data_IF_037150480051
#
_entry.id   IF_037150480051
#
_cell.length_a   1.000
_cell.length_b   1.000
_cell.length_c   1.000
_cell.angle_alpha   90.00
_cell.angle_beta   90.00
_cell.angle_gamma   90.00
#
_symmetry.space_group_name_H-M   'P 1'
#
loop_
_entity.id
_entity.type
_entity.pdbx_description
1 polymer ?
#
# COMPACT_ATOMS: atom_id res chain seq x y z
N UNK A 1 0.62 -3.11 5.07
CA UNK A 1 0.49 -3.69 6.60
C UNK A 1 1.52 -4.57 6.62
N UNK A 2 1.72 -6.11 6.01
CA UNK A 2 2.69 -7.00 5.60
C UNK A 2 4.11 -6.35 5.49
N UNK A 3 4.62 -5.75 4.13
CA UNK A 3 5.64 -4.95 4.06
C UNK A 3 6.02 -3.80 5.15
N UNK A 4 5.17 -2.75 5.41
CA UNK A 4 5.62 -2.36 6.82
C UNK A 4 6.35 -3.08 7.80
N UNK A 5 5.66 -4.26 8.18
CA UNK A 5 6.26 -5.12 9.44
C UNK A 5 7.54 -5.79 8.96
N UNK A 6 7.88 -6.13 7.93
CA UNK A 6 8.70 -6.54 7.61
C UNK A 6 9.90 -5.61 7.32
N UNK A 7 9.82 -4.69 7.30
CA UNK A 7 10.63 -3.24 7.23
C UNK A 7 10.72 -3.27 8.47
N UNK A 8 10.13 -3.48 9.60
CA UNK A 8 10.56 -3.11 10.70
C UNK A 8 11.13 -4.27 11.35
N UNK A 9 11.02 -4.85 10.87
CA UNK A 9 11.67 -7.06 11.54
C UNK A 9 13.47 -6.48 10.76
N UNK A 10 13.22 -6.02 9.59
CA UNK A 10 14.68 -5.60 9.13
C UNK A 10 15.60 -4.61 9.72
N UNK A 11 15.16 -3.96 9.85
CA UNK A 11 15.79 -2.14 11.14
C UNK A 11 16.20 -3.00 12.56
N UNK A 12 15.00 -3.90 13.26
CA UNK A 12 15.83 -5.07 14.63
C UNK A 12 16.91 -5.69 13.82
N UNK A 13 17.05 -6.17 12.59
CA UNK A 13 17.94 -6.91 12.34
C UNK A 13 19.34 -6.36 12.03
N UNK A 14 19.23 -4.92 11.51
CA UNK A 14 20.40 -4.00 10.99
C UNK A 14 20.66 -3.27 12.95
N UNK A 15 20.18 -3.26 13.41
CA UNK A 15 20.16 -2.61 14.95
C UNK A 15 21.24 -3.54 15.47
N UNK A 16 20.57 -5.26 15.21
CA UNK A 16 21.85 -6.27 15.82
C UNK A 16 22.99 -6.36 14.83
N UNK A 17 22.98 -6.33 13.91
CA UNK A 17 24.26 -5.89 13.01
C UNK A 17 25.22 -4.67 13.27
N UNK A 18 24.40 -3.13 13.52
CA UNK A 18 25.34 -2.58 14.15
C UNK A 18 26.14 -2.97 15.67
N UNK A 19 25.66 -3.48 16.43
CA UNK A 19 25.92 -3.84 17.51
C UNK A 19 27.14 -4.58 17.28
N UNK A 20 27.17 -5.95 16.48
CA UNK A 20 28.30 -6.66 16.13
C UNK A 20 29.40 -5.66 15.75
N UNK A 21 29.56 -4.15 15.61
CA UNK A 21 31.08 -3.99 15.23
C UNK A 21 31.49 -3.04 17.29
N UNK A 22 30.69 -3.58 17.92
CA UNK A 22 31.62 -3.72 19.38
C UNK A 22 32.55 -4.82 19.64
N UNK A 23 32.29 -6.01 18.77
CA UNK A 23 32.90 -6.86 18.90
C UNK A 23 34.11 -6.95 17.76
N UNK A 24 34.69 -7.74 18.27
CA UNK A 24 36.19 -8.36 17.45
C UNK A 24 35.06 -9.00 15.96
N UNK A 25 35.98 -8.62 14.60
CA UNK A 25 35.58 -9.07 13.49
C UNK A 25 36.80 -10.49 12.93
N UNK A 26 36.73 -11.14 12.79
CA UNK A 26 37.61 -12.61 12.18
C UNK A 26 37.20 -12.70 10.47
N UNK A 27 38.42 -12.46 10.26
CA UNK A 27 38.56 -12.76 8.50
C UNK A 27 39.10 -13.67 8.45
N UNK A 28 38.91 -14.78 7.51
CA UNK A 28 39.67 -16.01 6.82
C UNK A 28 40.08 -16.03 5.51
N UNK A 29 41.03 -15.52 4.84
CA UNK A 29 41.41 -15.51 3.30
C UNK A 29 41.92 -16.99 3.08
N UNK A 30 41.65 -17.33 1.86
CA UNK A 30 42.37 -18.27 1.31
C UNK A 30 42.55 -17.66 -0.05
N UNK A 31 43.93 -17.60 -0.86
CA UNK A 31 44.19 -17.64 -2.55
C UNK A 31 44.97 -18.68 -2.87
N UNK A 32 45.01 -19.12 -4.08
CA UNK A 32 45.26 -19.92 -4.86
C UNK A 32 45.95 -19.43 -5.72
N UNK A 33 47.39 -19.09 -6.43
CA UNK A 33 47.87 -18.40 -7.36
C UNK A 33 48.16 -19.39 -8.22
N UNK A 34 48.14 -19.70 -9.37
CA UNK A 34 48.92 -20.52 -10.59
C UNK A 34 49.60 -19.52 -11.76
N UNK A 35 50.75 -19.86 -11.96
CA UNK A 35 51.69 -19.41 -12.82
C UNK A 35 52.12 -19.97 -14.24
N UNK A 36 51.78 -19.65 -15.17
CA UNK A 36 51.68 -20.50 -16.68
C UNK A 36 53.35 -20.16 -17.02
N UNK A 37 54.15 -18.95 -16.72
CA UNK A 37 54.88 -18.90 -16.77
C UNK A 37 56.43 -19.07 -15.70
N UNK A 38 57.36 -19.87 -15.88
CA UNK A 38 58.80 -19.77 -14.73
C UNK A 38 58.83 -18.30 -14.71
N UNK A 39 59.36 -18.22 -13.43
CA UNK A 39 60.33 -16.78 -13.26
C UNK A 39 61.53 -17.16 -12.74
N UNK A 40 62.58 -17.56 -13.50
CA UNK A 40 63.95 -17.84 -12.27
C UNK A 40 64.37 -16.32 -11.86
N UNK A 41 64.51 -15.90 -10.93
CA UNK A 41 65.17 -14.63 -9.83
C UNK A 41 66.74 -15.34 -9.89
N UNK A 42 67.28 -14.47 -10.98
CA UNK A 42 68.63 -14.78 -10.80
C UNK A 42 69.56 -13.17 -9.96
N UNK A 43 69.86 -14.25 -8.82
CA UNK A 43 70.92 -13.23 -8.02
C UNK A 43 72.02 -13.11 -8.52
N UNK A 44 72.69 -13.48 -9.54
CA UNK A 44 73.87 -13.61 -10.18
C UNK A 44 74.87 -14.99 -10.21
N UNK A 45 76.17 -15.05 -10.97
CA UNK A 45 76.84 -16.11 -11.24
C UNK A 45 76.64 -17.34 -10.19
N UNK A 46 76.01 -18.20 -10.11
CA UNK A 46 75.70 -19.78 -9.29
C UNK A 46 74.44 -19.13 -8.54
N UNK A 47 73.02 -18.77 -8.45
CA UNK A 47 72.30 -18.28 -7.25
C UNK A 47 71.40 -17.87 -8.17
N UNK A 48 70.41 -18.64 -8.77
CA UNK A 48 68.99 -19.12 -8.77
C UNK A 48 68.05 -19.93 -8.23
N UNK A 49 66.94 -18.84 -7.88
CA UNK A 49 66.02 -19.31 -7.23
C UNK A 49 65.17 -19.36 -8.16
N UNK A 50 64.25 -20.98 -8.38
CA UNK A 50 62.70 -21.49 -9.27
C UNK A 50 61.96 -21.14 -8.92
N UNK A 51 61.06 -20.40 -8.77
CA UNK A 51 60.03 -20.03 -8.18
C UNK A 51 58.83 -21.36 -8.84
N UNK A 52 58.27 -22.06 -7.65
CA UNK A 52 56.93 -22.55 -8.08
C UNK A 52 56.04 -21.97 -8.69
N UNK A 53 55.06 -22.59 -9.50
CA UNK A 53 54.06 -22.69 -10.57
C UNK A 53 52.74 -22.73 -9.47
N UNK A 54 52.82 -22.58 -8.34
CA UNK A 54 51.80 -23.12 -7.50
C UNK A 54 52.14 -22.07 -6.08
N UNK A 55 51.67 -20.98 -6.13
CA UNK A 55 51.85 -20.39 -4.39
C UNK A 55 50.47 -20.51 -4.14
N UNK A 56 50.07 -21.16 -3.18
CA UNK A 56 48.85 -20.78 -1.40
C UNK A 56 49.36 -20.15 -0.41
N UNK A 57 48.05 -19.50 -0.54
CA UNK A 57 47.79 -18.58 0.84
C UNK A 57 46.66 -18.53 1.71
N UNK A 58 46.72 -19.32 3.02
CA UNK A 58 46.06 -19.25 3.85
C UNK A 58 46.14 -17.70 5.11
N UNK A 59 45.40 -17.16 5.68
CA UNK A 59 45.55 -16.33 6.76
C UNK A 59 44.01 -16.01 7.47
N UNK A 60 44.56 -15.88 8.69
CA UNK A 60 43.32 -15.86 9.67
C UNK A 60 43.51 -14.18 10.22
N UNK A 61 43.07 -13.00 9.96
CA UNK A 61 42.99 -11.96 10.75
C UNK A 61 41.84 -11.24 11.84
N UNK A 62 41.91 -11.23 13.20
CA UNK A 62 41.34 -10.86 13.82
C UNK A 62 41.42 -9.11 13.75
N UNK A 63 40.55 -8.43 13.80
CA UNK A 63 40.64 -7.06 14.11
C UNK A 63 39.63 -6.02 14.81
N UNK A 64 39.98 -5.62 16.00
CA UNK A 64 39.15 -4.66 16.69
C UNK A 64 39.71 -3.19 16.75
N UNK A 65 38.71 -3.10 16.56
CA UNK A 65 39.26 -1.18 16.80
C UNK A 65 38.59 -0.90 18.26
N UNK A 66 39.83 -0.34 18.51
CA UNK A 66 39.88 -0.07 19.88
C UNK A 66 39.24 1.55 20.51
N UNK A 67 39.13 2.30 19.71
CA UNK A 67 38.86 3.67 19.60
C UNK A 67 38.84 4.52 18.23
N UNK A 68 37.24 4.50 18.32
CA UNK A 68 36.91 5.19 16.76
C UNK A 68 36.33 6.75 16.89
N UNK A 69 36.76 7.50 17.40
CA UNK A 69 35.98 8.48 18.17
C UNK A 69 34.77 8.97 17.89
N UNK A 70 34.03 7.88 18.64
CA UNK A 70 32.64 7.56 18.80
C UNK A 70 31.59 7.32 18.09
N UNK A 71 32.93 7.12 17.10
CA UNK A 71 31.63 6.48 15.48
C UNK A 71 30.68 4.91 15.23
N UNK A 72 31.54 3.98 16.16
CA UNK A 72 30.57 2.59 16.11
C UNK A 72 29.40 3.33 17.39
N UNK A 73 29.54 3.60 18.15
CA UNK A 73 28.43 4.23 19.31
C UNK A 73 27.12 4.80 18.73
N UNK A 74 27.63 6.07 17.75
CA UNK A 74 26.89 6.65 17.25
C UNK A 74 26.33 6.33 15.80
N UNK A 75 26.65 5.28 15.44
CA UNK A 75 26.08 4.67 14.65
C UNK A 75 25.26 3.22 15.44
N UNK A 76 25.36 2.88 16.09
CA UNK A 76 24.45 2.15 17.07
C UNK A 76 22.86 2.81 17.63
N UNK A 77 23.46 3.68 17.56
CA UNK A 77 22.41 4.75 18.26
C UNK A 77 21.51 5.00 17.19
N UNK A 78 22.15 5.54 15.73
CA UNK A 78 21.77 5.88 14.53
C UNK A 78 20.28 4.69 14.25
N UNK A 79 21.00 3.29 14.28
CA UNK A 79 20.75 2.61 14.32
C UNK A 79 19.19 2.01 14.96
N UNK A 80 18.99 1.98 16.13
CA UNK A 80 18.30 2.11 16.89
C UNK A 80 17.33 3.42 16.67
N UNK A 81 17.56 4.26 16.54
CA UNK A 81 16.59 5.90 15.86
C UNK A 81 15.71 5.13 14.75
N UNK A 82 16.81 4.59 13.59
CA UNK A 82 16.43 3.89 12.67
C UNK A 82 14.96 3.05 12.56
N UNK A 83 15.28 2.31 13.62
CA UNK A 83 14.21 0.84 13.67
C UNK A 83 12.89 1.63 14.80
N UNK A 84 13.04 3.23 15.55
CA UNK A 84 11.93 3.50 16.14
C UNK A 84 10.84 4.05 14.98
N UNK A 85 11.50 4.81 13.87
CA UNK A 85 11.32 5.33 12.45
C UNK A 85 10.65 4.33 12.23
N UNK A 86 11.03 2.75 11.48
CA UNK A 86 10.15 2.03 10.87
C UNK A 86 9.17 1.78 11.94
N UNK A 87 9.19 1.37 13.13
CA UNK A 87 8.25 1.31 14.23
C UNK A 87 7.05 2.14 13.50
N UNK A 88 7.34 3.46 13.86
CA UNK A 88 5.85 4.36 14.05
C UNK A 88 5.59 4.33 12.19
N UNK A 89 6.19 4.37 11.40
CA UNK A 89 5.83 3.80 10.44
C UNK A 89 5.58 2.90 9.98
N UNK A 90 5.15 1.63 10.11
CA UNK A 90 4.16 0.90 10.21
C UNK A 90 2.88 1.07 10.55
N UNK A 91 2.59 2.17 12.53
CA UNK A 91 1.78 2.07 12.68
C UNK A 91 0.89 3.47 11.91
N UNK A 92 1.58 4.17 11.42
CA UNK A 92 1.17 5.32 10.16
C UNK A 92 0.49 4.55 9.39
N UNK A 93 1.25 3.35 8.59
CA UNK A 93 0.77 2.88 7.72
C UNK A 93 -0.85 2.33 7.87
N UNK A 94 -0.58 1.27 8.88
CA UNK A 94 -1.97 1.16 9.28
C UNK A 94 -3.28 1.88 9.75
N UNK A 95 -2.97 2.98 10.37
CA UNK A 95 -3.91 4.07 10.51
C UNK A 95 -4.15 4.93 9.25
N UNK A 96 -3.67 4.91 7.91
CA UNK A 96 -4.21 5.06 6.34
C UNK A 96 -4.72 3.86 6.13
N UNK A 97 -4.60 2.98 6.15
CA UNK A 97 -5.29 1.65 5.75
C UNK A 97 -6.31 2.09 6.43
N UNK A 98 -6.68 1.69 7.63
CA UNK A 98 -7.73 2.03 8.24
C UNK A 98 -9.02 3.55 7.98
N UNK A 99 -8.38 4.77 7.21
CA UNK A 99 -8.69 5.47 7.39
C UNK A 99 -9.15 5.59 5.94
N UNK A 100 -8.54 5.05 4.99
CA UNK A 100 -9.01 4.72 3.59
C UNK A 100 -9.87 3.57 3.67
N UNK A 101 -10.51 2.43 4.29
CA UNK A 101 -11.28 1.64 4.54
C UNK A 101 -12.47 2.27 4.90
N UNK A 102 -12.53 3.15 5.84
CA UNK A 102 -13.80 4.03 6.65
C UNK A 102 -14.05 5.14 5.46
N UNK A 103 -12.93 5.62 4.46
CA UNK A 103 -13.74 6.32 3.39
C UNK A 103 -14.61 5.54 2.50
N UNK A 104 -13.64 4.55 2.07
CA UNK A 104 -14.13 3.87 0.71
C UNK A 104 -15.57 3.25 0.94
N UNK A 105 -15.84 3.11 2.52
CA UNK A 105 -16.94 2.32 3.32
C UNK A 105 -18.06 4.03 2.95
N UNK A 106 -18.09 4.72 3.38
CA UNK A 106 -18.91 5.80 3.56
C UNK A 106 -19.23 6.10 2.31
N UNK A 107 -18.14 6.02 1.13
CA UNK A 107 -18.47 6.99 -0.33
C UNK A 107 -19.47 5.10 -0.71
N UNK A 108 -19.22 4.10 -0.53
CA UNK A 108 -20.05 3.16 -1.44
C UNK A 108 -21.65 3.11 -0.62
N UNK A 109 -21.58 3.30 1.56
CA UNK A 109 -22.99 3.54 1.82
C UNK A 109 -23.53 4.94 0.85
N UNK A 110 -23.02 5.47 0.82
CA UNK A 110 -23.76 7.14 -0.09
C UNK A 110 -23.82 6.73 -1.54
N UNK A 111 -23.10 5.94 -1.92
CA UNK A 111 -23.43 5.37 -3.26
C UNK A 111 -25.06 4.58 -3.63
N UNK A 112 -24.77 3.85 -2.18
CA UNK A 112 -26.12 3.07 -2.60
C UNK A 112 -27.19 4.18 -2.23
N UNK A 113 -26.95 4.71 -1.20
CA UNK A 113 -28.11 5.59 -0.90
C UNK A 113 -29.12 6.48 -2.21
N UNK A 114 -28.12 6.63 -3.15
CA UNK A 114 -28.10 7.89 -4.19
C UNK A 114 -28.76 6.49 -5.72
N UNK A 115 -28.32 5.22 -5.56
CA UNK A 115 -29.21 4.48 -6.31
C UNK A 115 -30.67 4.12 -5.47
N UNK A 116 -30.88 4.04 -4.27
CA UNK A 116 -32.12 3.77 -3.80
C UNK A 116 -33.10 4.76 -4.54
N UNK A 117 -32.60 6.22 -4.04
CA UNK A 117 -33.34 7.47 -4.29
C UNK A 117 -33.63 7.49 -5.86
N UNK A 118 -32.62 6.90 -6.54
CA UNK A 118 -33.15 6.86 -8.41
C UNK A 118 -33.83 5.52 -8.34
N UNK A 119 -33.37 4.54 -7.76
CA UNK A 119 -35.11 3.51 -8.09
C UNK A 119 -36.28 4.23 -7.73
N UNK A 120 -36.47 5.03 -6.24
CA UNK A 120 -37.64 6.07 -6.09
C UNK A 120 -38.36 6.81 -7.50
N UNK A 121 -37.64 7.38 -8.05
CA UNK A 121 -37.70 8.50 -8.63
C UNK A 121 -38.13 7.74 -9.99
N UNK A 122 -37.31 6.53 -10.57
CA UNK A 122 -37.96 5.88 -11.76
C UNK A 122 -39.60 5.76 -11.38
N UNK A 123 -39.72 5.05 -10.30
CA UNK A 123 -41.25 4.69 -10.07
C UNK A 123 -42.11 5.26 -10.53
N UNK A 124 -41.79 6.48 -9.30
CA UNK A 124 -42.79 7.64 -9.68
C UNK A 124 -42.95 8.20 -10.88
N UNK A 125 -42.02 8.38 -11.64
CA UNK A 125 -42.18 8.99 -13.08
C UNK A 125 -42.86 8.07 -13.57
N UNK A 126 -42.56 6.62 -13.76
CA UNK A 126 -43.22 5.90 -14.30
C UNK A 126 -45.02 5.58 -13.79
N UNK A 127 -45.20 6.21 -12.65
CA UNK A 127 -46.49 6.47 -12.35
C UNK A 127 -47.28 7.40 -13.00
N UNK A 128 -46.30 8.29 -13.05
CA UNK A 128 -46.83 9.65 -13.83
C UNK A 128 -46.91 8.96 -15.24
N UNK A 129 -46.28 8.37 -16.10
CA UNK A 129 -46.09 8.14 -17.18
C UNK A 129 -47.55 7.54 -17.63
N UNK A 130 -47.94 6.27 -16.57
CA UNK A 130 -49.35 5.55 -16.37
C UNK A 130 -50.25 6.28 -16.38
N UNK A 131 -50.38 7.41 -15.57
CA UNK A 131 -51.49 8.60 -15.85
C UNK A 131 -51.90 9.08 -16.96
N UNK A 132 -50.76 9.60 -17.59
CA UNK A 132 -50.34 11.09 -18.51
C UNK A 132 -51.29 10.00 -19.91
N UNK A 133 -50.76 8.53 -19.95
CA UNK A 133 -51.19 7.49 -21.22
C UNK A 133 -52.58 7.27 -21.21
N UNK A 134 -53.13 7.06 -19.74
CA UNK A 134 -54.68 6.82 -19.95
C UNK A 134 -55.43 8.78 -19.97
N UNK A 135 -54.97 9.20 -19.74
CA UNK A 135 -55.30 10.67 -19.60
C UNK A 135 -55.52 10.90 -21.49
N UNK A 136 -54.46 10.55 -22.56
CA UNK A 136 -54.14 10.75 -23.82
C UNK A 136 -54.85 10.17 -24.37
N UNK A 137 -55.73 8.41 -23.88
CA UNK A 137 -55.68 7.90 -24.58
C UNK A 137 -58.04 8.30 -24.36
N UNK A 138 -58.11 9.20 -23.38
CA UNK A 138 -59.21 9.60 -22.97
C UNK A 138 -59.32 10.83 -24.23
N UNK A 139 -58.39 11.44 -24.58
CA UNK A 139 -58.59 12.62 -25.02
C UNK A 139 -57.97 13.95 -24.81
N UNK A 140 -57.46 13.86 -23.30
CA UNK A 140 -57.72 14.81 -22.40
C UNK A 140 -56.44 15.93 -22.38
N UNK A 141 -55.31 15.17 -22.69
CA UNK A 141 -53.96 15.53 -23.36
C UNK A 141 -53.34 15.56 -24.53
N UNK A 142 -52.53 16.02 -25.04
CA UNK A 142 -51.56 16.39 -26.29
C UNK A 142 -50.69 15.50 -26.18
N UNK A 143 -50.54 14.92 -27.37
CA UNK A 143 -49.14 13.53 -28.08
C UNK A 143 -47.93 14.42 -27.28
N UNK A 144 -47.95 15.40 -27.60
CA UNK A 144 -46.12 16.54 -27.00
C UNK A 144 -45.88 16.32 -25.60
N UNK A 145 -47.43 16.49 -24.61
CA UNK A 145 -47.36 16.11 -23.46
C UNK A 145 -47.04 14.80 -22.90
N UNK A 146 -47.49 13.95 -23.55
CA UNK A 146 -47.39 11.97 -23.41
C UNK A 146 -45.57 12.36 -23.72
N UNK A 147 -45.37 12.46 -24.57
CA UNK A 147 -43.95 12.25 -24.76
C UNK A 147 -42.92 12.93 -24.26
N UNK A 148 -43.13 13.99 -23.92
CA UNK A 148 -42.26 14.92 -22.77
C UNK A 148 -41.95 13.86 -21.72
N UNK A 149 -43.24 13.44 -20.85
CA UNK A 149 -43.09 12.70 -19.69
C UNK A 149 -42.44 11.27 -20.27
N UNK A 150 -42.63 10.28 -21.13
CA UNK A 150 -42.10 9.40 -21.75
C UNK A 150 -40.31 9.58 -21.77
N UNK A 151 -40.03 10.72 -22.69
CA UNK A 151 -38.38 10.92 -22.58
C UNK A 151 -37.59 11.79 -20.84
N UNK A 152 -38.36 11.72 -20.39
CA UNK A 152 -38.32 12.42 -18.72
C UNK A 152 -38.19 11.00 -17.85
N UNK A 153 -38.89 9.50 -18.24
CA UNK A 153 -39.07 8.41 -17.94
C UNK A 153 -37.43 7.43 -18.18
N UNK A 154 -37.08 7.97 -19.48
CA UNK A 154 -35.61 7.48 -20.15
C UNK A 154 -34.82 8.12 -19.76
N UNK A 155 -34.47 9.16 -19.26
CA UNK A 155 -33.80 10.13 -18.44
C UNK A 155 -33.50 9.49 -17.39
N UNK A 156 -34.56 9.70 -16.55
CA UNK A 156 -34.38 8.54 -14.84
C UNK A 156 -34.00 7.35 -15.09
N UNK A 157 -34.47 6.70 -16.14
CA UNK A 157 -33.63 5.05 -16.18
C UNK A 157 -32.20 5.24 -16.70
N UNK A 158 -31.69 6.64 -17.12
CA UNK A 158 -30.76 6.07 -17.84
C UNK A 158 -29.49 6.74 -15.78
N UNK A 159 -30.25 7.75 -15.53
CA UNK A 159 -29.80 8.13 -14.16
C UNK A 159 -29.81 6.88 -13.39
N UNK A 160 -30.59 6.22 -13.28
CA UNK A 160 -30.50 5.25 -12.42
C UNK A 160 -29.51 3.98 -12.60
N UNK A 161 -29.27 3.70 -14.13
CA UNK A 161 -28.16 2.89 -14.65
C UNK A 161 -26.73 2.73 -14.13
N UNK A 162 -26.69 4.80 -14.08
CA UNK A 162 -25.50 5.53 -13.69
C UNK A 162 -24.95 5.49 -12.58
N UNK A 163 -26.24 5.62 -11.64
CA UNK A 163 -25.95 5.48 -10.18
C UNK A 163 -25.77 4.21 -9.55
N UNK A 164 -26.21 3.08 -10.60
CA UNK A 164 -25.88 1.66 -10.30
C UNK A 164 -24.80 1.69 -10.51
N UNK A 165 -24.19 2.01 -11.45
CA UNK A 165 -22.52 1.94 -11.59
C UNK A 165 -21.47 2.20 -10.82
N UNK A 166 -22.14 3.63 -10.24
CA UNK A 166 -21.22 4.27 -10.04
C UNK A 166 -21.33 3.72 -8.34
N UNK A 167 -22.25 3.29 -7.94
CA UNK A 167 -22.57 2.27 -6.83
C UNK A 167 -21.68 0.99 -6.78
N UNK A 168 -22.13 -0.44 -7.87
CA UNK A 168 -20.78 -1.16 -8.37
C UNK A 168 -19.53 -0.61 -8.22
N UNK A 169 -18.92 -0.19 -8.93
CA UNK A 169 -17.42 0.79 -8.88
C UNK A 169 -16.82 1.04 -7.37
N UNK A 170 -17.71 2.18 -6.20
CA UNK A 170 -17.74 1.50 -4.57
C UNK A 170 -17.50 0.69 -4.38
N UNK A 171 -18.38 -0.25 -4.44
CA UNK A 171 -17.95 -2.03 -3.97
C UNK A 171 -16.98 -2.39 -4.38
N UNK A 172 -16.23 -2.46 -5.51
CA UNK A 172 -15.26 -2.75 -6.23
C UNK A 172 -14.03 -1.79 -5.67
N UNK A 173 -13.86 -1.14 -5.49
CA UNK A 173 -13.00 -0.51 -4.62
C UNK A 173 -12.91 -0.60 -2.86
N UNK A 174 -13.96 -1.19 -2.39
CA UNK A 174 -13.93 -1.19 -1.33
C UNK A 174 -13.21 -3.03 -1.14
N UNK A 175 -13.98 -4.05 -2.14
CA UNK A 175 -13.34 -5.05 -2.26
C UNK A 175 -11.17 -5.10 -2.12
N UNK A 176 -11.07 -4.57 -3.08
CA UNK A 176 -9.62 -4.46 -3.45
C UNK A 176 -8.98 -3.98 -2.29
N UNK A 177 -9.55 -3.20 -1.72
CA UNK A 177 -8.65 -2.42 -0.39
C UNK A 177 -8.69 -3.34 0.78
N UNK A 178 -9.73 -4.28 1.04
CA UNK A 178 -10.10 -5.43 1.85
C UNK A 178 -9.21 -6.68 0.96
N UNK A 179 -8.34 -6.55 0.05
CA UNK A 179 -7.09 -7.48 -0.16
C UNK A 179 -8.05 -8.89 -1.09
N UNK A 180 -9.39 -8.70 -1.06
CA UNK A 180 -10.67 -9.77 -1.92
C UNK A 180 -10.57 -9.13 -3.02
N UNK A 181 -11.25 -10.19 -3.92
CA UNK A 181 -11.61 -10.35 -5.54
C UNK A 181 -12.41 -9.32 -5.81
N UNK A 182 -12.20 -8.04 -6.83
CA UNK A 182 -12.96 -6.94 -6.94
C UNK A 182 -14.48 -7.36 -7.14
N UNK A 183 -14.81 -8.67 -8.04
CA UNK A 183 -16.27 -8.48 -8.32
C UNK A 183 -17.05 -9.83 -7.01
N UNK A 184 -16.36 -9.65 -5.84
CA UNK A 184 -17.19 -10.80 -4.66
C UNK A 184 -18.37 -9.99 -4.27
N UNK A 185 -19.48 -10.65 -3.77
CA UNK A 185 -20.70 -9.76 -3.57
C UNK A 185 -20.39 -9.62 -2.37
N UNK A 186 -20.69 -8.20 -2.03
CA UNK A 186 -20.51 -7.48 -0.29
C UNK A 186 -22.26 -6.85 -0.01
N UNK A 187 -22.39 -6.85 0.77
CA UNK A 187 -23.59 -5.90 1.49
C UNK A 187 -23.23 -4.72 2.00
N UNK A 188 -23.51 -3.44 2.00
CA UNK A 188 -23.82 -2.73 2.69
C UNK A 188 -24.68 -2.39 3.81
N UNK A 189 -24.52 -2.77 5.30
CA UNK A 189 -25.51 -2.74 6.05
C UNK A 189 -25.96 -1.65 6.61
N UNK A 190 -25.08 -0.57 6.48
CA UNK A 190 -26.14 0.84 7.17
C UNK A 190 -26.49 1.63 5.90
N UNK A 191 -27.44 2.32 5.76
CA UNK A 191 -28.17 3.32 5.39
C UNK A 191 -27.52 4.46 6.31
N UNK A 192 -27.34 5.55 5.78
CA UNK A 192 -26.40 7.21 6.62
C UNK A 192 -28.18 7.30 6.97
N UNK A 193 -28.08 7.17 8.52
CA UNK A 193 -29.45 7.41 8.59
C UNK A 193 -29.34 8.67 9.73
N UNK A 194 -27.81 9.09 10.39
CA UNK A 194 -27.67 9.88 10.85
C UNK A 194 -26.41 10.70 10.87
N UNK A 195 -25.84 11.71 10.98
CA UNK A 195 -24.83 12.31 11.15
C UNK A 195 -25.03 12.56 12.88
N UNK A 196 -23.93 12.13 13.63
CA UNK A 196 -24.22 12.63 14.66
C UNK A 196 -22.68 13.81 15.12
N UNK A 197 -22.93 14.51 15.24
CA UNK A 197 -22.39 16.01 15.10
C UNK A 197 -21.05 15.80 15.43
N UNK A 198 -19.90 15.73 15.25
CA UNK A 198 -18.69 15.92 15.99
C UNK A 198 -18.66 16.27 17.22
N UNK A 199 -17.99 15.66 18.49
CA UNK A 199 -18.39 16.53 19.48
C UNK A 199 -16.91 17.55 19.38
N UNK A 200 -17.47 18.63 19.01
CA UNK A 200 -16.69 20.29 18.84
C UNK A 200 -15.50 20.18 20.72
N UNK A 201 -14.42 19.44 20.48
CA UNK A 201 -13.12 19.22 21.28
C UNK A 201 -12.16 19.64 21.35
N UNK A 202 -12.61 20.47 19.84
CA UNK A 202 -11.21 20.98 19.33
C UNK A 202 -10.56 22.25 19.80
N UNK A 203 -9.81 22.20 20.68
CA UNK A 203 -9.56 23.13 21.45
C UNK A 203 -9.09 22.96 22.87
N UNK A 204 -8.77 21.96 23.64
CA UNK A 204 -8.03 22.23 24.79
C UNK A 204 -6.47 21.61 25.04
N UNK A 205 -6.11 20.90 23.81
CA UNK A 205 -4.41 20.78 24.04
C UNK A 205 -3.84 21.26 22.90
N UNK A 206 -3.65 22.81 23.29
CA UNK A 206 -1.90 23.87 22.67
C UNK A 206 -1.06 24.24 24.22
#
# INVERSE_FOLDING_TARGET
>A
IKESAEERIAMQHAIKAAKTAFFPALDFSGSYQYRINKYDLDFGPGMSVEMDHNTYSLGATVSQPVYAGGQIYNNYKAAQIQGQIASEAEDLTTDNIVYAADLNYWSAAARKGMYDVMCQYVDIVQELANVLTTRFNDGQISKTDLLQVQSRLKEAELNKSAAYKDYQIALQNLNVLMGVPPMTPVEIADAITMVQPLPMHIGEEL
#
